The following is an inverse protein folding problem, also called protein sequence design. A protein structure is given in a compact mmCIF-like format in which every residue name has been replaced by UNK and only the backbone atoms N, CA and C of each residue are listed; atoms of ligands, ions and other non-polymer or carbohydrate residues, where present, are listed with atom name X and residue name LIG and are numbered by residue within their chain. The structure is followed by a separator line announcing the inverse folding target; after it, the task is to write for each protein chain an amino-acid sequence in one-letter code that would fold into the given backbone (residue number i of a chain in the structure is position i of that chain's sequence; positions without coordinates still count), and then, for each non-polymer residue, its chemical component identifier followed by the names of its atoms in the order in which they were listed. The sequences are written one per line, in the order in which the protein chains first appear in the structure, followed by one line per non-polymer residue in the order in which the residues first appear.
data_IF_612509008676
#
_entry.id   IF_612509008676
#
_cell.length_a   1.000
_cell.length_b   1.000
_cell.length_c   1.000
_cell.angle_alpha   90.00
_cell.angle_beta   90.00
_cell.angle_gamma   90.00
#
_symmetry.space_group_name_H-M   'P 1'
#
loop_
_entity.id
_entity.type
_entity.pdbx_description
1 polymer ?
#
# COMPACT_ATOMS: atom_id res chain seq x y z
N UNK A 1 30.03 -31.80 25.12
CA UNK A 1 29.16 -31.85 24.42
C UNK A 1 29.19 -29.85 24.12
N UNK A 2 29.60 -29.60 23.56
CA UNK A 2 29.15 -27.86 23.37
C UNK A 2 28.12 -27.31 22.30
N UNK A 3 27.54 -26.74 22.65
CA UNK A 3 26.46 -26.54 21.51
C UNK A 3 26.77 -25.02 20.96
N UNK A 4 27.25 -25.74 19.73
CA UNK A 4 27.18 -24.55 18.84
C UNK A 4 26.20 -23.41 18.67
N UNK A 5 25.86 -22.13 19.07
CA UNK A 5 24.45 -20.96 18.98
C UNK A 5 24.83 -20.69 17.18
N UNK A 6 24.23 -21.04 16.48
CA UNK A 6 23.78 -20.74 14.95
C UNK A 6 23.87 -19.07 15.01
N UNK A 7 24.73 -18.42 13.88
CA UNK A 7 24.64 -17.31 14.24
C UNK A 7 23.61 -16.54 13.64
N UNK A 8 23.45 -15.51 14.63
CA UNK A 8 22.24 -14.73 14.52
C UNK A 8 22.01 -13.66 12.87
N UNK A 9 21.61 -14.33 11.93
CA UNK A 9 20.96 -13.60 10.90
C UNK A 9 20.57 -12.13 11.17
N UNK A 10 21.52 -11.36 11.12
CA UNK A 10 21.18 -10.13 11.00
C UNK A 10 19.61 -9.52 10.29
N UNK A 11 18.98 -8.82 10.55
CA UNK A 11 17.58 -8.74 9.45
C UNK A 11 18.23 -8.43 8.52
N UNK A 12 17.49 -8.09 6.99
CA UNK A 12 17.95 -7.34 6.17
C UNK A 12 17.63 -6.02 6.32
N UNK A 13 18.43 -5.34 5.55
CA UNK A 13 18.32 -4.20 5.71
C UNK A 13 17.81 -3.58 4.62
N UNK A 14 16.80 -2.56 4.35
CA UNK A 14 16.42 -1.93 3.27
C UNK A 14 17.94 -1.24 2.44
N UNK A 15 18.23 -1.50 1.52
CA UNK A 15 19.10 -0.79 0.34
C UNK A 15 18.95 0.45 -0.01
N UNK A 16 20.13 1.20 -0.08
CA UNK A 16 19.75 2.32 -0.28
C UNK A 16 19.33 3.32 -1.89
N UNK A 17 18.94 2.30 -2.47
CA UNK A 17 18.02 2.31 -3.51
C UNK A 17 16.72 2.27 -3.26
N UNK A 18 16.27 1.86 -2.05
CA UNK A 18 15.12 1.20 -1.77
C UNK A 18 14.44 2.59 -0.64
N UNK A 19 15.35 3.65 -0.76
CA UNK A 19 14.63 4.57 0.15
C UNK A 19 14.76 5.91 -0.07
N UNK A 20 13.57 6.38 -0.34
CA UNK A 20 12.98 7.98 -0.78
C UNK A 20 13.33 8.70 -0.61
N UNK A 21 13.60 10.38 -1.47
CA UNK A 21 13.76 11.90 -1.48
C UNK A 21 12.52 12.60 -0.50
N UNK A 22 12.63 12.95 0.35
CA UNK A 22 12.01 13.97 1.18
C UNK A 22 11.92 15.10 0.16
N UNK A 23 10.36 15.37 -0.89
CA UNK A 23 10.54 16.72 -1.52
C UNK A 23 9.30 17.33 -0.77
N UNK A 24 9.53 18.94 -0.02
CA UNK A 24 8.73 19.89 -0.08
C UNK A 24 8.46 20.61 -1.77
N UNK A 25 7.15 20.79 -1.35
CA UNK A 25 6.94 21.25 -3.37
C UNK A 25 6.19 22.47 -2.96
N UNK A 26 6.16 23.71 -4.17
CA UNK A 26 5.80 25.28 -3.98
C UNK A 26 4.42 24.69 -4.74
N UNK A 27 3.23 25.37 -4.10
CA UNK A 27 1.85 25.31 -4.30
C UNK A 27 0.93 24.15 -3.28
N UNK A 28 0.72 22.96 -2.96
CA UNK A 28 0.55 22.43 -2.16
C UNK A 28 1.54 21.73 -1.16
N UNK A 29 1.43 22.02 0.00
CA UNK A 29 2.43 22.03 0.96
C UNK A 29 2.70 20.42 1.27
N UNK A 30 3.45 19.48 0.99
CA UNK A 30 3.73 18.10 1.05
C UNK A 30 5.02 18.05 1.26
N UNK A 31 5.10 17.22 2.44
CA UNK A 31 6.28 15.82 2.39
C UNK A 31 6.11 14.83 1.91
N UNK A 32 6.62 14.00 1.20
CA UNK A 32 6.32 12.51 1.02
C UNK A 32 7.67 12.18 0.93
N UNK A 33 7.77 10.34 1.59
CA UNK A 33 8.78 9.21 0.68
C UNK A 33 7.95 7.84 0.22
N UNK A 34 8.74 7.12 -0.26
CA UNK A 34 8.44 5.93 -0.39
C UNK A 34 9.34 4.97 0.20
N UNK A 35 8.88 3.52 0.66
CA UNK A 35 10.18 2.62 1.40
C UNK A 35 9.77 1.17 0.24
N UNK A 36 10.75 0.35 -0.18
CA UNK A 36 10.49 -1.13 -0.47
C UNK A 36 11.58 -1.88 -0.26
N UNK A 37 11.54 -2.86 0.20
CA UNK A 37 12.49 -4.25 1.10
C UNK A 37 11.67 -5.44 0.63
N UNK A 38 12.73 -6.36 -0.04
CA UNK A 38 12.37 -7.74 -0.47
C UNK A 38 11.87 -8.54 1.05
N UNK A 39 12.77 -7.97 2.02
CA UNK A 39 12.35 -8.66 3.13
C UNK A 39 13.21 -10.28 3.05
N UNK A 40 12.53 -11.43 3.40
CA UNK A 40 13.12 -12.76 3.40
C UNK A 40 12.46 -13.75 2.30
N UNK A 41 12.39 -12.63 1.10
CA UNK A 41 11.34 -13.49 -0.18
C UNK A 41 12.73 -13.33 -1.21
N UNK A 42 12.33 -14.28 -2.04
CA UNK A 42 13.57 -14.13 -3.26
C UNK A 42 13.48 -12.69 -3.74
N UNK A 43 12.39 -12.78 -4.51
CA UNK A 43 12.05 -11.21 -5.34
C UNK A 43 10.61 -10.65 -4.88
N UNK A 44 11.30 -9.38 -5.26
CA UNK A 44 9.91 -8.37 -4.84
C UNK A 44 9.04 -8.03 -6.21
N UNK A 45 7.74 -8.38 -5.71
CA UNK A 45 6.74 -8.24 -6.32
C UNK A 45 5.66 -7.16 -5.88
N UNK A 46 6.08 -6.12 -4.87
CA UNK A 46 5.41 -5.21 -4.89
C UNK A 46 5.87 -4.10 -6.06
N UNK A 47 5.11 -3.19 -5.88
CA UNK A 47 5.63 -2.16 -7.19
C UNK A 47 4.50 -0.77 -6.35
N UNK A 48 5.36 0.68 -6.05
CA UNK A 48 5.37 1.51 -5.32
C UNK A 48 5.09 3.24 -6.04
N UNK A 49 4.43 4.01 -5.73
CA UNK A 49 5.19 5.02 -6.64
C UNK A 49 4.44 6.48 -6.18
N UNK A 50 4.80 8.10 -6.38
CA UNK A 50 4.40 8.62 -5.83
C UNK A 50 4.30 9.74 -6.53
N UNK A 51 3.38 10.34 -7.77
CA UNK A 51 3.43 11.17 -8.59
C UNK A 51 2.90 12.78 -7.90
N UNK A 52 3.46 13.88 -7.66
CA UNK A 52 3.26 14.74 -7.06
C UNK A 52 3.50 16.39 -8.13
N UNK A 53 2.34 17.06 -8.47
CA UNK A 53 2.77 18.21 -8.80
C UNK A 53 1.90 19.05 -7.89
N UNK A 54 1.98 20.44 -8.53
CA UNK A 54 2.12 21.75 -7.50
C UNK A 54 0.35 21.70 -6.83
N UNK A 55 -0.55 20.71 -7.76
CA UNK A 55 -2.04 20.91 -7.43
C UNK A 55 -3.01 19.39 -6.51
N UNK A 56 -1.85 18.69 -7.04
CA UNK A 56 -2.36 17.28 -6.67
C UNK A 56 -0.76 16.15 -6.30
N UNK A 57 -1.12 15.30 -5.72
CA UNK A 57 -0.42 13.98 -5.61
C UNK A 57 -1.24 13.10 -5.64
N UNK A 58 -0.43 11.43 -6.08
CA UNK A 58 -0.99 10.25 -6.53
C UNK A 58 -0.14 9.10 -6.28
N UNK A 59 -0.81 8.76 -4.68
CA UNK A 59 0.28 7.61 -4.21
C UNK A 59 -0.45 6.21 -4.85
N UNK A 60 0.33 5.74 -4.65
CA UNK A 60 0.33 4.26 -4.92
C UNK A 60 0.96 3.42 -4.67
N UNK A 61 0.43 1.95 -4.23
CA UNK A 61 0.66 0.40 -4.06
C UNK A 61 0.48 -0.53 -4.70
N UNK A 62 0.50 -1.48 -5.43
CA UNK A 62 0.42 -2.60 -5.79
C UNK A 62 1.16 -3.84 -5.47
N UNK A 63 0.63 -4.72 -4.94
CA UNK A 63 1.86 -5.82 -4.14
C UNK A 63 1.09 -7.00 -5.29
N UNK A 64 2.00 -8.07 -5.84
CA UNK A 64 1.85 -8.72 -6.66
C UNK A 64 1.70 -9.98 -6.37
N UNK A 65 0.55 -10.71 -6.47
CA UNK A 65 0.43 -12.56 -6.62
C UNK A 65 0.16 -13.23 -7.58
N UNK A 66 0.82 -14.22 -7.57
CA UNK A 66 0.96 -15.25 -8.37
C UNK A 66 2.59 -15.69 -8.38
N UNK A 67 2.72 -17.51 -8.93
CA UNK A 67 3.89 -17.92 -8.81
C UNK A 67 5.35 -16.85 -9.62
N UNK A 68 6.49 -16.33 -8.79
CA UNK A 68 7.62 -15.98 -9.12
C UNK A 68 7.38 -14.99 -10.46
N UNK A 69 7.21 -14.73 -11.45
CA UNK A 69 7.26 -13.27 -12.22
C UNK A 69 6.10 -12.45 -12.55
N UNK A 70 5.30 -13.35 -12.20
CA UNK A 70 3.48 -13.32 -13.28
C UNK A 70 3.08 -12.01 -11.81
N UNK A 71 3.17 -12.05 -11.14
CA UNK A 71 3.04 -11.20 -9.60
C UNK A 71 3.57 -9.83 -9.78
N UNK A 72 4.56 -9.77 -10.15
CA UNK A 72 5.75 -8.47 -10.56
C UNK A 72 5.27 -7.95 -11.26
N UNK A 73 4.84 -8.32 -12.46
CA UNK A 73 4.24 -8.06 -13.80
C UNK A 73 2.99 -7.47 -13.63
N UNK A 74 2.26 -8.27 -13.21
CA UNK A 74 0.89 -7.82 -12.49
C UNK A 74 1.19 -6.42 -11.98
N UNK A 75 1.73 -6.04 -10.74
CA UNK A 75 1.64 -4.78 -10.03
C UNK A 75 2.13 -3.74 -10.96
N UNK A 76 3.36 -4.33 -11.51
CA UNK A 76 3.93 -3.12 -12.51
C UNK A 76 3.25 -2.55 -13.89
N UNK A 77 2.09 -3.56 -14.05
CA UNK A 77 1.06 -3.16 -15.09
C UNK A 77 0.05 -2.42 -14.29
N UNK A 78 -0.26 -2.50 -13.40
CA UNK A 78 -1.32 -1.61 -12.76
C UNK A 78 -0.94 -0.05 -12.45
N UNK A 79 0.47 -0.60 -11.90
CA UNK A 79 1.52 0.47 -11.75
C UNK A 79 1.75 2.07 -13.13
N UNK A 80 1.76 1.20 -13.79
CA UNK A 80 1.90 2.06 -15.12
C UNK A 80 1.11 2.76 -15.95
N UNK A 81 -0.02 1.37 -15.71
CA UNK A 81 -1.82 2.34 -16.03
C UNK A 81 -2.08 3.42 -15.49
N UNK A 82 -2.13 3.12 -14.06
CA UNK A 82 -2.70 4.26 -13.22
C UNK A 82 -1.59 5.39 -13.13
N UNK A 83 -0.23 4.91 -12.97
CA UNK A 83 0.19 6.49 -13.38
C UNK A 83 0.49 7.41 -14.68
N UNK A 84 0.44 6.50 -15.98
CA UNK A 84 -0.07 7.49 -17.17
C UNK A 84 -1.45 7.87 -17.28
N UNK A 85 -2.52 7.48 -16.43
CA UNK A 85 -3.58 8.11 -16.48
C UNK A 85 -3.42 9.24 -16.02
N UNK A 86 -3.08 9.53 -14.69
CA UNK A 86 -2.89 10.25 -13.79
C UNK A 86 -2.24 11.42 -13.98
N UNK A 87 -0.48 11.26 -15.32
CA UNK A 87 0.06 12.05 -15.63
C UNK A 87 -0.72 12.89 -16.95
N UNK A 88 -1.82 12.24 -17.15
CA UNK A 88 -2.53 12.97 -18.28
C UNK A 88 -4.06 13.61 -18.05
N UNK A 89 -4.27 13.89 -17.03
CA UNK A 89 -5.44 14.58 -16.32
C UNK A 89 -5.01 15.59 -15.89
N UNK A 90 -6.23 16.80 -16.52
CA UNK A 90 -5.96 18.06 -16.07
C UNK A 90 -5.77 18.38 -14.55
N UNK A 91 -5.23 19.23 -13.94
CA UNK A 91 -5.21 18.78 -12.31
C UNK A 91 -6.15 20.62 -11.80
N UNK A 92 -6.79 20.68 -11.16
CA UNK A 92 -6.94 19.26 -10.00
C UNK A 92 -7.93 18.51 -10.16
N UNK A 93 -8.11 17.11 -10.74
CA UNK A 93 -9.26 16.10 -10.99
C UNK A 93 -10.62 16.87 -10.66
N UNK A 94 -11.54 16.71 -11.29
CA UNK A 94 -12.73 17.26 -11.29
C UNK A 94 -13.27 16.64 -10.37
N UNK A 95 -13.49 14.68 -11.07
CA UNK A 95 -14.20 14.50 -10.37
C UNK A 95 -12.87 12.93 -10.01
N UNK A 96 -12.65 12.94 -8.90
CA UNK A 96 -11.37 12.15 -7.65
C UNK A 96 -12.17 10.70 -7.76
N UNK A 97 -13.39 10.66 -7.45
CA UNK A 97 -13.71 8.81 -7.28
C UNK A 97 -13.75 8.85 -8.83
N UNK A 98 -14.58 9.03 -9.64
CA UNK A 98 -14.63 8.68 -11.10
C UNK A 98 -13.61 8.37 -11.41
N UNK A 99 -12.02 9.18 -11.30
CA UNK A 99 -10.79 8.97 -11.73
C UNK A 99 -10.30 8.00 -10.93
N UNK A 100 -10.33 7.97 -9.90
CA UNK A 100 -10.09 6.70 -8.99
C UNK A 100 -10.31 5.51 -9.38
N UNK A 101 -11.62 5.26 -9.81
CA UNK A 101 -12.38 3.93 -10.11
C UNK A 101 -12.25 3.81 -11.54
N UNK A 102 -12.17 4.34 -12.24
CA UNK A 102 -11.68 4.28 -14.05
C UNK A 102 -10.45 3.84 -13.80
N UNK A 103 -9.40 4.49 -13.52
CA UNK A 103 -8.13 4.21 -13.38
C UNK A 103 -7.50 2.48 -12.92
N UNK A 104 -8.35 2.02 -11.93
CA UNK A 104 -7.95 0.91 -11.16
C UNK A 104 -8.78 0.16 -12.03
N UNK A 105 -10.07 0.27 -12.53
CA UNK A 105 -10.53 -0.72 -13.73
C UNK A 105 -9.58 -1.04 -15.18
N UNK A 106 -9.43 0.40 -15.26
CA UNK A 106 -8.66 -0.12 -16.73
C UNK A 106 -6.95 -0.46 -16.32
N UNK A 107 -6.33 -0.45 -15.54
CA UNK A 107 -5.77 -1.17 -14.58
C UNK A 107 -5.46 -2.60 -14.27
N UNK A 108 -7.24 -3.15 -14.14
CA UNK A 108 -7.24 -4.15 -14.19
C UNK A 108 -7.32 -4.71 -15.52
N UNK A 109 -8.20 -4.52 -16.38
CA UNK A 109 -8.34 -5.42 -17.53
C UNK A 109 -6.81 -5.18 -18.40
N UNK A 110 -5.97 -4.37 -18.30
CA UNK A 110 -4.68 -4.62 -18.49
C UNK A 110 -3.65 -5.70 -18.30
N UNK A 111 -4.15 -6.03 -16.89
CA UNK A 111 -3.51 -6.52 -16.25
C UNK A 111 -4.28 -8.60 -16.27
N UNK A 112 -5.87 -8.62 -16.56
CA UNK A 112 -6.48 -9.74 -17.36
C UNK A 112 -5.93 -10.09 -18.60
N UNK A 113 -5.27 -8.81 -18.97
CA UNK A 113 -4.79 -9.29 -20.57
C UNK A 113 -3.26 -9.78 -20.38
N UNK A 114 -2.57 -9.94 -19.69
CA UNK A 114 -1.51 -10.45 -19.40
C UNK A 114 -1.57 -12.37 -18.91
N UNK A 115 -3.01 -12.26 -18.87
CA UNK A 115 -2.96 -13.62 -18.25
C UNK A 115 -4.08 -14.68 -19.27
N UNK A 116 -4.52 -14.26 -20.25
CA UNK A 116 -5.51 -14.57 -21.23
C UNK A 116 -5.46 -15.85 -21.51
N UNK A 117 -4.40 -16.09 -21.86
CA UNK A 117 -3.30 -17.74 -22.44
C UNK A 117 -2.89 -18.91 -21.25
N UNK A 118 -3.25 -18.62 -19.91
CA UNK A 118 -2.83 -18.74 -19.11
C UNK A 118 -4.36 -19.95 -17.93
N UNK A 119 -4.35 -21.04 -17.75
CA UNK A 119 -5.33 -21.69 -16.66
C UNK A 119 -5.30 -20.63 -15.10
N UNK A 120 -6.63 -20.50 -15.11
CA UNK A 120 -7.07 -19.78 -13.77
C UNK A 120 -6.04 -19.55 -12.72
N UNK A 121 -5.43 -20.64 -11.92
CA UNK A 121 -4.26 -20.26 -10.98
C UNK A 121 -3.38 -19.62 -11.24
N UNK A 122 -2.73 -19.59 -12.67
CA UNK A 122 -1.47 -19.05 -13.09
C UNK A 122 -1.50 -17.69 -13.54
N UNK A 123 -2.64 -17.11 -13.47
CA UNK A 123 -3.22 -15.45 -13.97
C UNK A 123 -2.80 -14.66 -13.11
N UNK A 124 -1.95 -14.16 -13.73
CA UNK A 124 -1.33 -12.83 -12.88
C UNK A 124 -2.11 -12.31 -12.18
N UNK A 125 -2.35 -11.24 -10.85
CA UNK A 125 -2.99 -11.03 -10.04
C UNK A 125 -2.06 -9.99 -9.28
N UNK A 126 -2.90 -8.52 -8.73
CA UNK A 126 -2.43 -7.81 -7.86
C UNK A 126 -3.54 -7.05 -6.99
N UNK A 127 -3.09 -6.74 -5.73
CA UNK A 127 -3.78 -6.03 -4.51
C UNK A 127 -3.73 -4.63 -5.31
N UNK A 128 -4.57 -3.44 -4.94
CA UNK A 128 -3.79 -1.79 -5.18
C UNK A 128 -4.69 -0.89 -4.21
N UNK A 129 -3.46 -0.02 -3.91
CA UNK A 129 -3.95 0.85 -3.40
C UNK A 129 -3.51 2.30 -3.52
N UNK A 130 -4.52 3.07 -4.05
CA UNK A 130 -4.66 4.47 -4.80
C UNK A 130 -5.14 5.47 -3.74
N UNK A 131 -4.74 6.36 -3.40
CA UNK A 131 -4.84 7.88 -2.75
C UNK A 131 -4.31 9.19 -3.35
N UNK A 132 -5.73 9.56 -4.01
CA UNK A 132 -5.43 11.54 -4.64
C UNK A 132 -5.40 11.88 -3.76
N UNK A 133 -4.79 13.13 -3.30
CA UNK A 133 -4.70 14.10 -2.14
C UNK A 133 -4.55 15.48 -3.09
N UNK A 134 -5.59 16.18 -3.08
CA UNK A 134 -5.56 17.76 -4.00
C UNK A 134 -6.11 18.69 -2.52
N UNK A 135 -6.05 20.25 -2.96
CA UNK A 135 -6.65 20.81 -2.18
C UNK A 135 -6.21 20.00 -0.50
N UNK A 136 -7.35 20.69 0.05
CA UNK A 136 -7.30 20.12 1.75
C UNK A 136 -8.06 18.87 1.82
N UNK A 137 -7.94 17.74 0.98
CA UNK A 137 -8.90 16.82 0.95
C UNK A 137 -7.89 15.70 0.19
N UNK A 138 -8.14 14.21 0.52
CA UNK A 138 -7.84 12.77 -0.06
C UNK A 138 -9.00 12.07 -0.39
N UNK A 139 -8.76 11.39 -1.25
CA UNK A 139 -9.33 10.19 -1.42
C UNK A 139 -8.85 9.30 -2.38
N UNK A 140 -9.41 7.84 -1.81
CA UNK A 140 -8.62 6.67 -2.35
C UNK A 140 -9.68 5.46 -2.53
N UNK A 141 -9.19 4.42 -3.82
CA UNK A 141 -9.62 3.76 -3.91
C UNK A 141 -9.05 1.80 -3.97
N UNK A 142 -9.09 0.97 -3.42
CA UNK A 142 -8.52 -0.54 -2.79
C UNK A 142 -9.21 -1.03 -3.51
N UNK A 143 -8.38 -2.39 -3.85
CA UNK A 143 -9.12 -3.90 -4.21
C UNK A 143 -7.59 -4.45 -3.24
N UNK A 144 -8.05 -5.60 -2.52
CA UNK A 144 -7.37 -6.50 -1.62
C UNK A 144 -7.08 -6.15 -0.18
N UNK A 145 -6.16 -6.34 0.11
CA UNK A 145 -5.47 -6.21 1.78
C UNK A 145 -4.20 -5.10 1.72
N UNK A 146 -3.74 -4.85 0.49
CA UNK A 146 -2.97 -3.20 0.72
C UNK A 146 -4.14 -2.10 1.65
N UNK A 147 -3.18 -1.64 1.76
CA UNK A 147 -4.26 -0.76 3.48
C UNK A 147 -3.47 0.81 2.82
N UNK A 148 -4.58 1.66 2.97
CA UNK A 148 -4.44 3.22 3.15
C UNK A 148 -4.69 3.83 4.46
N UNK A 149 -3.75 4.58 5.05
CA UNK A 149 -4.16 5.03 6.52
C UNK A 149 -3.86 6.43 6.45
N UNK A 150 -5.19 7.06 7.35
CA UNK A 150 -5.46 8.90 7.64
C UNK A 150 -5.00 8.60 8.73
N UNK A 151 -3.68 9.29 9.31
CA UNK A 151 -3.46 9.40 11.03
C UNK A 151 -3.07 10.84 11.33
N UNK A 152 -3.08 10.97 12.52
CA UNK A 152 -2.99 12.49 12.91
C UNK A 152 -2.71 12.05 14.38
N UNK A 153 -1.75 13.30 14.46
CA UNK A 153 -0.90 13.38 16.19
C UNK A 153 -0.87 11.83 16.89
N UNK A 154 -0.77 10.84 16.05
CA UNK A 154 -0.52 9.76 17.29
C UNK A 154 -1.72 8.61 17.00
N UNK A 155 -2.47 9.27 16.33
CA UNK A 155 -3.87 8.13 16.55
C UNK A 155 -4.46 7.84 14.81
N UNK A 156 -5.17 6.83 14.74
CA UNK A 156 -6.15 6.27 13.62
C UNK A 156 -7.18 7.36 13.58
N UNK A 157 -7.33 7.93 12.44
CA UNK A 157 -8.32 8.54 12.01
C UNK A 157 -9.44 7.76 11.02
N UNK A 158 -9.17 7.28 10.29
CA UNK A 158 -9.29 6.07 9.31
C UNK A 158 -8.29 4.88 8.91
N UNK A 159 -8.73 4.04 8.42
CA UNK A 159 -8.46 3.45 6.99
C UNK A 159 -9.03 2.52 6.12
N UNK A 160 -8.25 1.77 5.68
CA UNK A 160 -8.97 0.84 4.33
C UNK A 160 -9.64 -0.29 4.86
N UNK A 161 -10.73 -0.85 4.89
CA UNK A 161 -10.89 -2.23 5.16
C UNK A 161 -10.34 -3.19 4.59
N UNK A 162 -9.99 -4.37 4.83
CA UNK A 162 -9.40 -5.54 3.61
C UNK A 162 -10.61 -6.10 2.84
N UNK A 163 -10.11 -6.21 1.34
CA UNK A 163 -11.18 -7.39 0.92
C UNK A 163 -10.75 -8.90 1.17
N UNK A 164 -10.45 -9.23 2.63
CA UNK A 164 -9.95 -10.42 2.99
C UNK A 164 -11.19 -11.48 3.38
N UNK A 165 -10.81 -12.77 3.51
CA UNK A 165 -11.80 -13.66 3.92
C UNK A 165 -12.26 -13.30 5.46
N UNK A 166 -10.91 -13.17 6.04
CA UNK A 166 -11.25 -12.44 7.52
C UNK A 166 -11.86 -11.34 7.77
N UNK A 167 -11.76 -10.61 6.85
CA UNK A 167 -12.65 -9.06 7.27
C UNK A 167 -13.76 -9.20 7.14
N UNK A 168 -14.50 -10.15 5.73
CA UNK A 168 -15.84 -10.43 6.04
C UNK A 168 -16.44 -11.29 6.94
N UNK A 169 -15.36 -12.39 7.82
CA UNK A 169 -16.12 -12.77 8.86
C UNK A 169 -16.27 -11.79 10.20
N UNK A 170 -15.12 -11.01 10.48
CA UNK A 170 -15.38 -9.72 11.02
C UNK A 170 -16.37 -8.87 11.13
N UNK A 171 -16.59 -8.77 10.15
CA UNK A 171 -17.91 -8.02 9.55
C UNK A 171 -19.21 -8.88 9.74
N UNK A 172 -19.61 -10.20 9.74
CA UNK A 172 -20.50 -11.02 10.14
C UNK A 172 -20.61 -11.45 11.75
N UNK A 173 -19.66 -10.88 12.67
CA UNK A 173 -19.70 -11.35 13.53
C UNK A 173 -19.04 -12.20 14.32
N UNK A 174 -18.51 -12.90 13.43
CA UNK A 174 -18.26 -14.81 13.27
C UNK A 174 -16.70 -14.13 13.96
N UNK A 175 -15.64 -14.09 13.93
CA UNK A 175 -14.73 -14.05 14.80
C UNK A 175 -14.70 -12.49 15.30
N UNK A 176 -13.13 -11.86 15.88
CA UNK A 176 -13.37 -11.06 16.34
C UNK A 176 -11.98 -10.54 15.64
N UNK A 177 -11.59 -8.96 16.15
CA UNK A 177 -10.16 -8.82 15.20
C UNK A 177 -8.94 -9.62 15.55
N UNK A 178 -8.84 -9.76 16.99
CA UNK A 178 -7.94 -10.37 17.74
C UNK A 178 -7.63 -11.88 17.69
N UNK A 179 -9.08 -12.45 16.95
CA UNK A 179 -8.97 -13.66 16.22
C UNK A 179 -8.32 -13.77 14.99
N UNK A 180 -8.93 -12.82 14.17
CA UNK A 180 -8.35 -12.54 12.70
C UNK A 180 -6.59 -13.01 12.84
N UNK A 181 -5.88 -12.67 13.82
CA UNK A 181 -4.15 -12.15 13.51
C UNK A 181 -3.76 -13.62 13.20
N UNK A 182 -4.65 -14.73 13.87
CA UNK A 182 -3.46 -15.90 13.68
C UNK A 182 -4.85 -17.20 13.34
N UNK A 183 -6.11 -16.85 12.50
CA UNK A 183 -6.77 -17.39 11.28
C UNK A 183 -6.19 -18.00 10.09
N UNK A 184 -6.46 -19.18 9.92
CA UNK A 184 -5.61 -20.11 8.68
C UNK A 184 -5.75 -19.26 7.71
N UNK A 185 -7.13 -18.30 7.29
CA UNK A 185 -7.28 -17.66 5.90
C UNK A 185 -6.91 -16.33 6.01
N UNK A 186 -5.90 -15.95 7.16
CA UNK A 186 -6.19 -14.32 7.12
C UNK A 186 -5.16 -13.51 5.96
N UNK A 187 -4.81 -14.40 5.02
CA UNK A 187 -3.83 -13.66 3.95
C UNK A 187 -4.68 -14.52 2.97
N UNK A 188 -5.86 -14.56 3.13
CA UNK A 188 -6.82 -15.31 1.39
C UNK A 188 -7.55 -13.48 1.27
N UNK A 189 -7.12 -13.45 -0.09
CA UNK A 189 -7.80 -11.72 -0.90
C UNK A 189 -9.22 -12.37 -1.40
N UNK A 190 -10.04 -12.46 -0.91
CA UNK A 190 -11.60 -12.47 -2.08
C UNK A 190 -11.68 -11.74 -3.64
N UNK A 191 -11.02 -9.97 -3.50
CA UNK A 191 -10.62 -9.12 -4.17
C UNK A 191 -9.66 -8.92 -4.67
N UNK A 192 -9.15 -8.81 -6.17
CA UNK A 192 -8.04 -8.46 -6.34
C UNK A 192 -7.77 -7.83 -7.88
N UNK A 193 -6.89 -7.40 -8.89
CA UNK A 193 -6.73 -6.71 -10.04
C UNK A 193 -6.00 -8.46 -11.03
N UNK A 194 -6.67 -7.89 -11.95
CA UNK A 194 -6.16 -9.14 -12.73
C UNK A 194 -7.02 -10.64 -12.46
N UNK A 195 -6.43 -11.70 -13.14
CA UNK A 195 -7.24 -13.28 -12.89
C UNK A 195 -8.42 -13.23 -13.81
N UNK A 196 -9.49 -13.13 -13.40
CA UNK A 196 -10.76 -13.06 -14.07
C UNK A 196 -11.30 -12.04 -14.37
N UNK A 197 -12.30 -12.05 -15.79
CA UNK A 197 -12.58 -11.08 -16.74
C UNK A 197 -13.47 -10.12 -15.66
N UNK A 198 -14.01 -10.26 -15.09
CA UNK A 198 -15.11 -9.29 -14.34
C UNK A 198 -14.72 -8.23 -13.40
N UNK A 199 -14.74 -7.03 -13.66
CA UNK A 199 -13.86 -5.84 -12.68
C UNK A 199 -14.64 -6.50 -10.96
N UNK A 200 -13.26 -6.43 -10.34
CA UNK A 200 -13.70 -6.51 -9.04
C UNK A 200 -14.23 -5.66 -7.94
N UNK A 201 -15.04 -5.77 -6.94
CA UNK A 201 -15.20 -5.26 -6.17
C UNK A 201 -14.40 -4.24 -5.69
N UNK A 202 -14.24 -2.82 -5.80
CA UNK A 202 -13.27 -2.29 -5.53
C UNK A 202 -14.00 -0.79 -4.47
N UNK A 203 -13.31 -0.69 -3.48
CA UNK A 203 -14.17 0.55 -2.48
C UNK A 203 -13.42 1.84 -3.04
N UNK A 204 -14.33 2.65 -3.17
CA UNK A 204 -13.75 4.41 -3.46
C UNK A 204 -14.97 4.91 -2.30
N UNK A 205 -13.58 5.75 -1.56
CA UNK A 205 -13.77 7.01 -0.40
C UNK A 205 -14.78 8.20 -1.04
N UNK A 206 -15.46 8.88 0.01
CA UNK A 206 -15.67 10.07 -0.03
C UNK A 206 -14.41 10.96 0.43
N UNK A 207 -14.06 12.52 -0.22
CA UNK A 207 -13.44 13.48 0.49
C UNK A 207 -13.48 13.26 1.90
N UNK A 208 -11.99 12.70 2.41
CA UNK A 208 -11.24 12.92 3.63
C UNK A 208 -10.78 14.46 3.92
N UNK A 209 -11.17 15.13 4.98
CA UNK A 209 -10.64 16.58 5.23
C UNK A 209 -9.02 15.79 5.88
N UNK A 210 -8.12 16.90 5.11
CA UNK A 210 -6.69 16.98 5.89
C UNK A 210 -6.76 17.98 6.26
N UNK A 211 -5.89 17.83 7.24
CA UNK A 211 -5.40 18.89 8.43
C UNK A 211 -3.97 19.41 8.72
N UNK A 212 -3.58 19.91 8.66
CA UNK A 212 -1.73 20.28 9.02
C UNK A 212 -1.46 19.57 9.93
N UNK A 213 -0.22 19.00 9.50
CA UNK A 213 0.39 17.41 10.24
C UNK A 213 -0.33 16.10 9.84
N UNK A 214 -1.18 15.89 9.54
CA UNK A 214 -2.07 14.66 9.25
C UNK A 214 -0.82 13.86 7.89
N UNK A 215 -1.03 12.63 8.30
CA UNK A 215 -0.04 11.78 7.54
C UNK A 215 -0.78 10.74 7.01
N UNK A 216 -0.94 10.43 5.47
CA UNK A 216 -1.54 9.36 4.82
C UNK A 216 -0.46 8.70 4.24
N UNK A 217 -0.67 7.07 4.85
CA UNK A 217 0.17 6.00 4.22
C UNK A 217 -0.45 4.82 3.56
N UNK A 218 -0.10 4.72 2.24
CA UNK A 218 -0.42 3.59 1.52
C UNK A 218 0.94 2.27 1.53
N UNK A 219 0.35 1.14 1.77
CA UNK A 219 1.10 0.13 2.15
C UNK A 219 0.91 -1.42 1.71
N UNK A 220 1.77 -2.12 1.71
CA UNK A 220 1.34 -3.81 0.96
C UNK A 220 1.10 -4.42 2.68
N UNK A 221 0.55 -5.58 2.60
CA UNK A 221 0.49 -6.23 3.55
C UNK A 221 2.00 -6.24 4.55
N UNK A 222 3.08 -6.76 3.86
CA UNK A 222 4.05 -6.97 4.65
C UNK A 222 5.02 -5.91 5.24
N UNK A 223 4.03 -4.59 5.31
CA UNK A 223 4.31 -3.47 6.29
C UNK A 223 3.37 -3.39 7.35
N UNK A 224 2.57 -3.40 7.27
CA UNK A 224 1.20 -3.56 8.13
C UNK A 224 0.87 -4.82 8.88
N UNK A 225 1.44 -5.64 8.68
CA UNK A 225 1.11 -7.19 9.45
C UNK A 225 2.09 -7.37 10.21
N UNK A 226 1.67 -7.40 11.65
CA UNK A 226 2.25 -7.59 12.62
C UNK A 226 2.71 -5.76 13.72
N UNK A 227 2.27 -5.05 13.27
CA UNK A 227 2.45 -3.52 13.65
C UNK A 227 1.01 -2.76 14.11
N UNK A 228 0.64 -3.19 15.71
CA UNK A 228 -0.83 -2.29 15.65
C UNK A 228 -0.95 -1.43 15.18
N UNK A 229 -2.45 -0.70 14.50
CA UNK A 229 -2.64 0.62 14.09
C UNK A 229 -2.45 1.53 14.98
N UNK A 230 -2.61 1.59 16.30
CA UNK A 230 -1.87 2.59 16.99
C UNK A 230 -0.51 3.11 17.04
N UNK A 231 0.18 1.81 17.48
CA UNK A 231 1.78 2.35 16.91
C UNK A 231 1.79 2.34 15.49
N UNK A 232 1.33 2.26 14.55
CA UNK A 232 1.32 2.55 13.37
C UNK A 232 0.82 3.84 13.35
N UNK A 233 0.15 4.56 14.01
CA UNK A 233 -0.04 6.42 13.76
C UNK A 233 0.71 7.09 14.53
N UNK A 234 1.56 6.52 15.71
CA UNK A 234 2.40 7.11 16.63
C UNK A 234 3.56 7.17 16.03
N UNK A 235 4.25 6.23 15.39
CA UNK A 235 5.51 6.14 14.69
C UNK A 235 5.64 6.97 13.59
N UNK A 236 4.18 7.12 12.26
CA UNK A 236 4.32 7.41 11.41
C UNK A 236 3.71 9.22 11.53
N UNK A 237 3.48 9.61 12.54
CA UNK A 237 2.69 11.15 12.42
C UNK A 237 4.15 11.66 13.68
N UNK A 238 5.28 11.31 13.55
CA UNK A 238 6.05 12.05 14.55
C UNK A 238 6.60 12.86 13.72
N UNK A 239 7.12 14.37 14.35
CA UNK A 239 7.04 15.35 13.70
C UNK A 239 8.43 16.03 14.63
N UNK A 240 9.52 15.08 14.82
CA UNK A 240 10.82 15.39 15.53
C UNK A 240 11.84 15.18 14.15
N UNK A 241 11.48 14.06 13.30
CA UNK A 241 11.91 13.90 12.16
C UNK A 241 11.05 13.77 10.97
N UNK A 242 11.85 13.51 9.55
CA UNK A 242 10.81 13.53 8.55
C UNK A 242 10.18 12.34 8.33
N UNK A 243 9.31 12.85 7.45
CA UNK A 243 8.30 11.36 6.99
C UNK A 243 9.15 10.76 6.60
N UNK A 244 9.67 10.42 6.14
CA UNK A 244 10.80 9.40 5.35
C UNK A 244 11.32 8.53 6.21
N UNK A 245 11.67 9.10 7.08
CA UNK A 245 12.89 8.77 8.37
C UNK A 245 11.49 7.65 9.66
N UNK A 246 10.04 8.20 9.46
CA UNK A 246 9.46 7.40 10.02
C UNK A 246 9.17 6.29 9.29
N UNK A 247 8.87 6.57 8.43
CA UNK A 247 8.50 5.25 6.85
C UNK A 247 9.23 4.46 7.18
N UNK A 248 10.52 4.31 7.30
CA UNK A 248 11.95 3.85 6.86
C UNK A 248 11.73 3.40 8.51
N UNK A 249 11.65 3.72 9.54
CA UNK A 249 11.33 3.01 11.19
C UNK A 249 10.12 2.03 11.14
N UNK A 250 9.13 2.46 10.53
CA UNK A 250 8.15 1.20 10.23
C UNK A 250 8.54 0.16 9.29
N UNK A 251 9.06 -0.08 8.27
CA UNK A 251 9.12 -0.73 7.58
C UNK A 251 10.55 -1.81 8.59
N UNK A 252 11.32 -1.36 9.08
CA UNK A 252 12.46 -1.69 9.63
C UNK A 252 11.80 -2.87 10.89
N UNK A 253 10.80 -1.93 11.21
CA UNK A 253 10.11 -2.57 12.42
C UNK A 253 9.13 -3.90 11.58
N UNK A 254 8.51 -3.64 10.50
CA UNK A 254 8.07 -4.74 10.00
C UNK A 254 8.52 -5.97 9.48
N UNK A 255 9.82 -5.95 8.81
CA UNK A 255 10.74 -6.55 8.74
C UNK A 255 11.46 -7.71 10.04
N UNK A 256 11.30 -6.99 11.15
CA UNK A 256 12.05 -7.48 12.37
C UNK A 256 10.93 -8.57 12.95
N UNK A 257 10.04 -7.98 13.03
CA UNK A 257 8.87 -8.67 13.62
C UNK A 257 8.37 -10.09 12.99
N UNK A 258 8.16 -9.81 11.62
CA UNK A 258 8.44 -11.20 10.78
C UNK A 258 9.34 -11.86 10.48
N UNK A 259 11.02 -11.27 10.62
CA UNK A 259 11.13 -12.21 10.19
C UNK A 259 11.59 -14.17 11.13
N UNK A 260 12.32 -14.77 10.55
CA UNK A 260 12.68 -15.23 8.93
C UNK A 260 11.51 -15.10 8.13
N UNK A 261 10.29 -14.73 8.19
CA UNK A 261 9.44 -15.07 7.00
C UNK A 261 8.60 -13.29 6.68
N UNK A 262 9.45 -12.59 6.50
CA UNK A 262 9.06 -11.10 6.34
C UNK A 262 8.65 -11.69 4.78
N UNK A 263 7.52 -10.55 4.71
CA UNK A 263 7.07 -10.76 3.02
C UNK A 263 7.77 -9.25 2.35
N UNK A 264 7.48 -9.12 1.29
CA UNK A 264 7.52 -7.86 0.56
C UNK A 264 7.15 -7.11 1.42
N UNK A 265 7.80 -5.63 1.67
CA UNK A 265 7.13 -4.58 2.48
C UNK A 265 7.76 -3.07 1.70
N UNK A 266 6.42 -2.83 1.44
CA UNK A 266 6.44 -1.59 0.70
C UNK A 266 5.70 -0.54 1.14
N UNK A 267 5.66 0.87 1.14
CA UNK A 267 4.96 1.78 1.81
C UNK A 267 5.19 3.34 0.80
N UNK A 268 4.18 4.22 0.54
CA UNK A 268 3.99 5.67 0.40
C UNK A 268 3.42 6.46 1.42
N UNK A 269 4.37 7.21 2.10
CA UNK A 269 3.87 8.03 3.00
C UNK A 269 3.51 9.27 2.73
N UNK A 270 2.51 10.50 2.99
CA UNK A 270 2.47 11.82 2.93
C UNK A 270 2.30 12.48 4.09
N UNK A 271 2.74 13.26 4.33
CA UNK A 271 2.44 14.67 5.68
C UNK A 271 1.94 15.82 4.97
N UNK A 272 0.88 16.26 5.32
CA UNK A 272 0.07 17.33 4.55
C UNK A 272 0.76 18.52 5.71
N UNK A 273 1.18 19.68 4.96
CA UNK A 273 1.81 20.66 5.54
C UNK A 273 0.56 21.50 5.28
N UNK A 274 -0.14 22.06 4.53
CA UNK A 274 -1.29 22.74 4.09
C UNK A 274 -1.17 23.35 2.81
N UNK A 275 -1.28 24.43 2.58
CA UNK A 275 -1.56 25.17 0.98
C UNK A 275 -0.68 26.46 0.91
#
# INVERSE_FOLDING_TARGET
MQGETAPERAAPRPTAADMADTTVRAGMQIEYAKVSAVGDRQDNQDRAAIIAHERAALMLVFDGMGGHSDGARAAETALAVVSELFRKQPLPVLDPQGFLYSAMARAHDEVVALGTELAADFRPRATGAACLVQESGSWWCHVGDSRIYHMRNGWLVTRSRDHSHVEVLIQEGAITEAEALDHPMRNFVECCLGGDSPVPDMTVTRKQRLQRGDVLLACSDGLWSGIPDEEMARIATRTDQPVGENLKTLSIKALTINSPYSDNTTGVALRWHGE
#
